data_IF_554939862649
#
_entry.id   IF_554939862649
#
_cell.length_a   1.000
_cell.length_b   1.000
_cell.length_c   1.000
_cell.angle_alpha   90.00
_cell.angle_beta   90.00
_cell.angle_gamma   90.00
#
_symmetry.space_group_name_H-M   'P 1'
#
loop_
_entity.id
_entity.type
_entity.pdbx_description
1 polymer ?
#
# COMPACT_ATOMS: atom_id res chain seq x y z
N UNK A 1 -12.39 -10.71 -2.42
CA UNK A 1 -12.02 -10.05 -1.15
C UNK A 1 -10.86 -11.16 0.08
N UNK A 2 -10.98 -11.60 0.25
CA UNK A 2 -9.58 -12.58 0.92
C UNK A 2 -8.37 -12.40 0.43
N UNK A 3 -8.11 -12.16 -0.76
CA UNK A 3 -6.88 -11.32 -1.60
C UNK A 3 -6.72 -10.13 -1.42
N UNK A 4 -7.50 -9.11 -1.30
CA UNK A 4 -7.31 -7.81 -1.51
C UNK A 4 -7.05 -7.54 0.49
N UNK A 5 -7.45 -8.34 1.15
CA UNK A 5 -7.06 -8.28 2.68
C UNK A 5 -5.79 -8.84 3.32
N UNK A 6 -5.23 -9.53 2.25
CA UNK A 6 -3.94 -10.31 2.66
C UNK A 6 -3.37 -8.85 2.10
N UNK A 7 -2.86 -8.57 0.98
CA UNK A 7 -2.29 -7.64 0.19
C UNK A 7 -2.17 -6.38 1.26
N UNK A 8 -3.47 -5.70 1.33
CA UNK A 8 -3.58 -4.77 2.50
C UNK A 8 -2.91 -5.37 3.75
N UNK A 9 -2.77 -5.99 4.52
CA UNK A 9 -1.76 -6.59 5.44
C UNK A 9 -0.14 -6.42 5.08
N UNK A 10 -0.17 -6.96 3.95
CA UNK A 10 1.08 -7.06 3.83
C UNK A 10 1.37 -5.95 3.33
N UNK A 11 1.29 -4.63 3.14
CA UNK A 11 1.56 -3.67 2.69
C UNK A 11 1.55 -3.12 4.37
N UNK A 12 0.99 -2.98 5.09
CA UNK A 12 0.55 -2.47 6.40
C UNK A 12 1.87 -2.73 7.07
N UNK A 13 2.54 -4.23 7.13
CA UNK A 13 3.47 -4.29 7.75
C UNK A 13 4.83 -3.70 7.11
N UNK A 14 5.20 -3.84 5.60
CA UNK A 14 6.12 -3.21 4.45
C UNK A 14 6.11 -1.86 5.36
N UNK A 15 5.33 -0.76 5.37
CA UNK A 15 5.15 0.50 5.62
C UNK A 15 6.10 0.91 6.38
N UNK A 16 6.04 0.53 7.97
CA UNK A 16 6.89 1.03 8.86
C UNK A 16 8.55 0.31 8.54
N UNK A 17 8.12 -0.70 8.40
CA UNK A 17 9.71 -1.18 8.13
C UNK A 17 10.84 -0.08 6.80
N UNK A 18 10.05 0.12 6.16
CA UNK A 18 10.86 1.53 4.59
C UNK A 18 10.69 2.53 5.58
N UNK A 19 9.97 3.02 6.15
CA UNK A 19 10.11 4.49 7.40
C UNK A 19 11.09 4.41 8.32
N UNK A 20 11.20 3.20 8.94
CA UNK A 20 12.64 2.92 9.74
C UNK A 20 13.89 3.12 8.72
N UNK A 21 13.59 2.16 7.96
CA UNK A 21 15.12 2.23 6.97
C UNK A 21 15.32 3.81 6.32
N UNK A 22 14.46 4.36 5.61
CA UNK A 22 14.53 6.06 5.49
C UNK A 22 15.38 6.42 6.31
N UNK A 23 14.71 6.11 7.34
CA UNK A 23 15.35 7.06 8.62
C UNK A 23 17.25 6.92 9.09
N UNK A 24 17.17 5.45 9.17
CA UNK A 24 18.42 5.62 9.09
C UNK A 24 19.54 5.27 8.23
N UNK A 25 18.99 5.60 6.99
CA UNK A 25 19.79 5.72 5.60
C UNK A 25 20.26 7.74 5.75
N UNK A 26 19.00 8.19 6.48
CA UNK A 26 19.11 9.53 6.23
C UNK A 26 20.43 9.74 7.65
N UNK A 27 20.33 9.32 8.88
CA UNK A 27 20.90 9.21 9.86
C UNK A 27 22.61 9.13 9.24
N UNK A 28 22.42 8.33 8.67
CA UNK A 28 24.40 7.90 8.04
C UNK A 28 24.55 8.56 7.30
N UNK A 29 23.85 9.60 6.72
CA UNK A 29 23.90 10.33 5.55
C UNK A 29 23.88 10.12 4.58
N UNK A 30 23.74 8.92 4.05
CA UNK A 30 23.08 8.07 2.72
C UNK A 30 21.56 8.33 2.45
N UNK A 31 21.93 9.68 1.30
CA UNK A 31 20.92 10.39 0.67
C UNK A 31 20.72 9.51 -0.03
N UNK A 32 20.91 8.75 -1.16
CA UNK A 32 21.05 7.70 -2.11
C UNK A 32 19.59 6.93 -1.81
N UNK A 33 19.93 5.79 -0.97
CA UNK A 33 19.21 5.47 -0.03
C UNK A 33 17.77 5.42 0.29
N UNK A 34 18.21 6.69 1.25
CA UNK A 34 16.82 7.49 1.82
C UNK A 34 16.15 7.77 0.90
N UNK A 35 16.50 8.46 -0.33
CA UNK A 35 15.55 8.76 -1.82
C UNK A 35 14.68 7.80 -2.24
N UNK A 36 15.74 6.61 -2.11
CA UNK A 36 15.04 5.12 -2.80
C UNK A 36 14.11 4.82 -1.99
N UNK A 37 14.55 4.60 -0.88
CA UNK A 37 13.52 3.65 0.45
C UNK A 37 11.89 4.92 0.08
N UNK A 38 11.79 6.34 0.56
CA UNK A 38 10.86 7.51 0.36
C UNK A 38 10.06 7.21 -1.11
N UNK A 39 10.59 6.64 -2.20
CA UNK A 39 10.57 7.07 -3.62
C UNK A 39 9.54 5.39 -3.28
N UNK A 40 9.56 4.28 -2.82
CA UNK A 40 9.09 2.83 -2.49
C UNK A 40 8.24 3.10 -1.72
N UNK A 41 7.90 3.83 -0.31
CA UNK A 41 7.20 3.78 0.43
C UNK A 41 5.65 4.69 -0.51
N UNK A 42 6.40 5.79 -0.80
CA UNK A 42 5.11 6.28 -2.05
C UNK A 42 4.11 5.48 -3.03
N UNK A 43 4.84 4.67 -3.51
CA UNK A 43 4.40 3.83 -4.68
C UNK A 43 3.49 2.66 -3.55
N UNK A 44 4.08 2.56 -2.08
CA UNK A 44 3.14 1.50 -1.11
C UNK A 44 2.40 2.13 -0.06
N UNK A 45 1.97 3.41 -0.04
CA UNK A 45 0.84 4.28 0.04
C UNK A 45 -0.25 4.19 -1.00
N UNK A 46 0.03 4.77 -1.97
CA UNK A 46 -0.85 4.89 -3.02
C UNK A 46 -1.06 3.66 -3.27
N UNK A 47 -0.54 2.12 -3.36
CA UNK A 47 -0.87 1.19 -3.56
C UNK A 47 -2.17 0.37 -2.02
N UNK A 48 -2.04 0.96 -1.19
CA UNK A 48 -2.88 1.02 0.22
C UNK A 48 -3.99 1.67 0.41
N UNK A 49 -3.97 2.83 -0.51
CA UNK A 49 -5.09 3.87 -1.09
C UNK A 49 -6.20 2.87 -1.71
N UNK A 50 -5.21 2.52 -2.91
CA UNK A 50 -5.98 1.96 -3.97
C UNK A 50 -6.79 0.27 -3.18
N UNK A 51 -6.22 0.08 -2.63
CA UNK A 51 -7.01 -1.37 -2.10
C UNK A 51 -8.12 -1.05 -1.00
N UNK A 52 -8.00 0.26 -0.15
CA UNK A 52 -9.11 0.64 0.66
C UNK A 52 -9.91 0.96 -0.25
N UNK A 53 -9.80 2.05 -0.99
CA UNK A 53 -10.79 1.93 -2.20
C UNK A 53 -11.70 1.22 -2.67
N UNK A 54 -10.74 -0.04 -2.81
CA UNK A 54 -11.58 -1.39 -3.57
C UNK A 54 -12.60 -1.99 -2.17
N UNK A 55 -11.78 -2.33 -1.14
CA UNK A 55 -12.97 -2.47 0.02
C UNK A 55 -14.21 -1.38 -0.06
N UNK A 56 -13.81 -0.39 0.34
CA UNK A 56 -15.23 0.78 0.38
C UNK A 56 -15.88 0.64 -0.84
N UNK A 57 -15.93 0.49 -2.01
CA UNK A 57 -16.60 -0.11 -3.34
C UNK A 57 -17.32 -1.16 -2.92
N UNK A 58 -16.42 -2.21 -2.48
CA UNK A 58 -17.71 -3.88 -2.22
C UNK A 58 -18.30 -3.35 -0.86
N UNK A 59 -18.21 -2.43 0.06
CA UNK A 59 -18.72 -2.49 0.91
C UNK A 59 -20.26 -1.57 0.72
N UNK A 60 -20.22 -0.82 -0.76
CA UNK A 60 -20.89 0.12 -0.92
C UNK A 60 -22.01 -0.60 -1.92
N UNK A 61 -21.51 -1.14 -2.51
CA UNK A 61 -22.35 -2.34 -3.81
C UNK A 61 -22.59 -3.60 -3.64
N UNK A 62 -21.89 -3.77 -2.72
CA UNK A 62 -22.08 -5.97 -2.76
C UNK A 62 -20.68 -6.44 -3.62
N UNK A 63 -20.37 -7.25 -2.91
CA UNK A 63 -19.27 -7.88 -3.92
C UNK A 63 -19.42 -8.47 -5.31
N UNK A 64 -20.77 -9.07 -5.36
CA UNK A 64 -21.21 -9.60 -6.52
C UNK A 64 -21.08 -8.45 -7.54
N UNK A 65 -21.67 -6.98 -7.26
CA UNK A 65 -21.82 -5.98 -8.14
C UNK A 65 -19.92 -5.18 -8.57
N UNK A 66 -19.50 -5.51 -7.50
CA UNK A 66 -18.15 -5.15 -7.63
C UNK A 66 -17.41 -5.75 -8.55
N UNK A 67 -17.81 -7.46 -8.71
CA UNK A 67 -17.12 -7.66 -9.69
C UNK A 67 -17.50 -8.13 -10.96
N UNK A 68 -18.78 -7.27 -11.59
CA UNK A 68 -19.15 -6.98 -12.44
C UNK A 68 -18.96 -6.06 -12.87
N UNK A 69 -18.53 -4.57 -11.83
CA UNK A 69 -17.97 -3.59 -12.39
C UNK A 69 -16.76 -3.86 -12.92
N UNK A 70 -15.50 -4.86 -12.48
CA UNK A 70 -14.55 -5.05 -12.60
C UNK A 70 -14.31 -6.23 -13.75
N UNK A 71 -15.08 -6.40 -14.09
CA UNK A 71 -15.31 -8.12 -15.33
C UNK A 71 -15.80 -7.04 -16.62
N UNK A 72 -16.31 -5.49 -16.74
CA UNK A 72 -16.65 -4.93 -17.26
C UNK A 72 -15.48 -4.08 -18.45
#
# INVERSE_FOLDING_TARGET
EEILRADLALEHEAVPLLKDAAEYARSVKDHVSAQLFEDILKNEEEHVDFLETQFDMIARMGLENYVQLQSA
#
